data_IF_558631810142
#
_entry.id   IF_558631810142
#
_cell.length_a   1.000
_cell.length_b   1.000
_cell.length_c   1.000
_cell.angle_alpha   90.00
_cell.angle_beta   90.00
_cell.angle_gamma   90.00
#
_symmetry.space_group_name_H-M   'P 1'
#
loop_
_entity.id
_entity.type
_entity.pdbx_description
1 polymer ?
#
# COMPACT_ATOMS: atom_id res chain seq x y z
N UNK A 1 1.47 -11.85 16.20
CA UNK A 1 0.91 -11.47 14.73
C UNK A 1 2.17 -10.67 14.03
N UNK A 2 3.00 -11.47 13.02
CA UNK A 2 4.53 -10.22 12.52
C UNK A 2 3.46 -9.56 11.05
N UNK A 3 3.73 -8.47 11.40
CA UNK A 3 3.40 -7.84 9.96
C UNK A 3 4.57 -7.31 9.24
N UNK A 4 4.20 -7.99 7.57
CA UNK A 4 5.39 -7.31 6.51
C UNK A 4 4.46 -6.60 5.62
N UNK A 5 5.09 -5.07 5.62
CA UNK A 5 4.54 -4.38 4.27
C UNK A 5 4.97 -5.20 2.85
N UNK A 6 4.35 -4.93 2.04
CA UNK A 6 4.42 -5.34 0.10
C UNK A 6 4.59 -4.45 -0.59
N UNK A 7 5.57 -4.27 -0.76
CA UNK A 7 6.04 -2.59 -1.29
C UNK A 7 6.93 -2.92 -3.16
N UNK A 8 6.15 -2.60 -3.81
CA UNK A 8 6.90 -2.08 -5.30
C UNK A 8 7.25 -0.88 -5.63
N UNK A 9 8.28 -0.90 -6.32
CA UNK A 9 9.12 0.42 -6.76
C UNK A 9 7.78 1.61 -6.95
N UNK A 10 7.04 1.22 -7.92
CA UNK A 10 6.10 2.62 -8.14
C UNK A 10 5.27 2.83 -6.87
N UNK A 11 4.71 1.92 -5.96
CA UNK A 11 4.19 2.18 -5.00
C UNK A 11 4.98 3.33 -3.77
N UNK A 12 6.14 2.74 -3.51
CA UNK A 12 7.07 3.47 -3.30
C UNK A 12 7.41 4.94 -3.27
N UNK A 13 7.55 4.87 -5.00
CA UNK A 13 7.47 6.40 -4.98
C UNK A 13 6.40 7.14 -4.96
N UNK A 14 5.42 6.73 -5.06
CA UNK A 14 3.84 6.97 -5.02
C UNK A 14 4.38 7.44 -3.40
N UNK A 15 4.29 6.90 -2.56
CA UNK A 15 4.47 7.40 -0.98
C UNK A 15 5.65 8.45 -0.78
N UNK A 16 6.69 8.38 -1.99
CA UNK A 16 7.53 9.61 -1.90
C UNK A 16 6.81 10.89 -2.19
N UNK A 17 6.11 10.50 -3.17
CA UNK A 17 5.54 11.74 -4.12
C UNK A 17 4.34 12.13 -3.69
N UNK A 18 3.59 11.85 -2.98
CA UNK A 18 2.41 12.06 -1.69
C UNK A 18 3.19 12.37 -0.52
N UNK A 19 3.90 12.65 0.41
CA UNK A 19 4.13 12.55 1.47
C UNK A 19 5.07 14.17 1.22
N UNK A 20 5.75 14.32 0.17
CA UNK A 20 5.83 15.50 -0.11
C UNK A 20 5.24 16.65 -0.86
N UNK A 21 3.87 16.45 -1.06
CA UNK A 21 3.04 17.47 -1.53
C UNK A 21 2.98 18.60 -0.57
N UNK A 22 2.46 19.49 -1.03
CA UNK A 22 2.45 20.74 0.04
C UNK A 22 1.42 20.93 0.68
N UNK A 23 0.72 20.37 0.39
CA UNK A 23 -0.61 20.07 1.18
C UNK A 23 -0.53 19.07 2.92
N UNK A 24 0.01 18.19 2.30
CA UNK A 24 0.83 17.04 3.48
C UNK A 24 2.08 17.09 4.36
N UNK A 25 2.70 18.29 3.74
CA UNK A 25 4.04 18.52 4.30
C UNK A 25 3.12 19.78 5.34
N UNK A 26 2.39 20.76 5.20
CA UNK A 26 1.71 21.66 6.07
C UNK A 26 0.88 20.46 7.42
N UNK A 27 0.58 19.44 6.92
CA UNK A 27 -0.20 19.04 7.80
C UNK A 27 0.79 18.25 8.71
N UNK A 28 1.74 17.59 8.53
CA UNK A 28 2.68 17.02 9.06
C UNK A 28 3.74 17.47 9.57
N UNK A 29 3.95 18.73 9.07
CA UNK A 29 5.49 19.56 9.33
C UNK A 29 6.44 19.29 9.52
N UNK A 30 6.63 17.87 8.62
CA UNK A 30 8.10 17.00 8.24
C UNK A 30 9.07 17.99 7.37
N UNK A 31 10.02 17.88 7.67
CA UNK A 31 11.11 18.54 6.53
C UNK A 31 11.46 16.86 5.51
N UNK A 32 11.69 17.53 4.48
CA UNK A 32 12.42 16.45 3.50
C UNK A 32 13.11 15.16 3.81
N UNK A 33 14.42 15.88 4.43
CA UNK A 33 15.17 14.85 5.06
C UNK A 33 14.79 14.20 6.28
N UNK A 34 13.15 14.23 6.76
CA UNK A 34 12.82 13.56 7.86
C UNK A 34 11.85 12.57 7.20
N UNK A 35 11.34 12.83 6.33
CA UNK A 35 10.45 11.63 5.36
C UNK A 35 11.17 10.91 5.14
N UNK A 36 12.94 11.91 4.14
CA UNK A 36 13.15 10.22 3.89
C UNK A 36 13.92 9.27 4.69
N UNK A 37 14.02 9.70 5.99
CA UNK A 37 14.16 8.78 7.44
C UNK A 37 13.13 7.94 7.35
N UNK A 38 12.22 8.52 7.58
CA UNK A 38 10.73 7.95 7.47
C UNK A 38 10.69 6.27 6.63
N UNK A 39 10.75 7.08 5.12
CA UNK A 39 10.62 6.56 4.24
C UNK A 39 11.72 5.09 4.24
N UNK A 40 13.19 5.46 4.79
CA UNK A 40 13.88 4.61 4.92
C UNK A 40 14.20 3.39 5.86
N UNK A 41 12.96 4.21 6.89
CA UNK A 41 12.37 3.16 8.26
C UNK A 41 11.10 2.09 7.09
N UNK A 42 10.35 2.59 6.97
CA UNK A 42 9.87 1.72 6.21
C UNK A 42 9.95 0.58 4.97
N UNK A 43 10.96 1.12 4.61
CA UNK A 43 11.64 -0.02 3.63
C UNK A 43 12.15 -1.01 4.00
N UNK A 44 12.33 -0.35 4.95
CA UNK A 44 13.89 -1.43 6.01
C UNK A 44 12.87 -2.49 6.97
N UNK A 45 11.66 -2.05 6.96
CA UNK A 45 10.53 -3.09 7.39
C UNK A 45 9.88 -4.13 6.17
N UNK A 46 9.57 -3.35 5.02
CA UNK A 46 8.96 -4.25 3.80
C UNK A 46 9.52 -5.44 3.06
N UNK A 47 9.03 -5.90 2.53
CA UNK A 47 8.89 -6.66 1.48
C UNK A 47 8.97 -5.72 0.23
N UNK A 48 10.10 -5.91 -0.72
CA UNK A 48 10.17 -5.42 -2.26
C UNK A 48 9.25 -6.68 -3.07
N UNK A 49 8.77 -6.13 -3.53
CA UNK A 49 7.81 -6.87 -4.45
C UNK A 49 8.41 -6.72 -5.80
N UNK A 50 8.84 -7.46 -7.14
CA UNK A 50 9.32 -7.90 -8.30
C UNK A 50 7.32 -7.54 -9.04
N UNK A 51 7.28 -7.08 -10.00
CA UNK A 51 6.32 -7.09 -10.60
C UNK A 51 6.56 -7.64 -12.10
N UNK A 52 6.26 -9.11 -12.26
CA UNK A 52 5.88 -10.30 -12.89
C UNK A 52 4.80 -9.93 -13.83
N UNK A 53 3.80 -9.90 -13.86
CA UNK A 53 2.94 -9.87 -14.49
C UNK A 53 1.84 -8.63 -14.33
N UNK A 54 1.05 -7.82 -15.41
CA UNK A 54 0.70 -6.64 -15.51
C UNK A 54 -0.71 -7.28 -15.81
N UNK A 55 -2.02 -6.98 -14.57
CA UNK A 55 -3.37 -7.49 -15.27
C UNK A 55 -4.12 -6.34 -15.55
N UNK A 56 -3.82 -5.01 -15.57
CA UNK A 56 -4.65 -3.32 -15.74
C UNK A 56 -5.41 -3.70 -17.26
N UNK A 57 -6.62 -3.49 -17.16
CA UNK A 57 -7.52 -2.63 -16.26
C UNK A 57 -8.49 -4.05 -15.71
N UNK A 58 -7.94 -3.27 -13.54
CA UNK A 58 -9.13 -3.93 -12.94
C UNK A 58 -9.56 -3.55 -12.33
N UNK A 59 -9.31 -1.77 -11.95
CA UNK A 59 -10.27 -1.22 -11.28
C UNK A 59 -10.27 0.51 -12.33
N UNK A 60 -11.76 0.80 -11.72
CA UNK A 60 -11.74 2.09 -12.37
C UNK A 60 -11.08 2.95 -11.59
N UNK A 61 -10.29 3.12 -10.57
CA UNK A 61 -9.25 4.63 -10.73
C UNK A 61 -7.70 3.72 -11.21
N UNK A 62 -6.87 4.08 -12.27
CA UNK A 62 -6.05 3.85 -12.75
C UNK A 62 -4.88 3.98 -11.53
N UNK A 63 -5.09 5.13 -10.43
CA UNK A 63 -3.97 5.14 -9.83
C UNK A 63 -4.15 3.82 -8.57
N UNK A 64 -5.10 3.40 -8.37
CA UNK A 64 -4.99 2.42 -7.66
C UNK A 64 -5.17 0.65 -7.69
N UNK A 65 -4.53 0.48 -9.46
CA UNK A 65 -3.87 -0.67 -9.50
C UNK A 65 -2.53 -0.99 -9.43
N UNK A 66 -1.70 0.28 -9.02
CA UNK A 66 -0.18 0.14 -8.68
C UNK A 66 -0.80 -1.06 -7.19
N UNK A 67 -1.65 -0.19 -6.38
CA UNK A 67 -1.45 -1.06 -5.21
C UNK A 67 -2.35 -2.86 -5.21
N UNK A 68 -3.35 -3.03 -6.02
CA UNK A 68 -3.80 -4.12 -6.60
C UNK A 68 -2.19 -4.77 -7.10
N UNK A 69 -2.19 -4.46 -7.85
CA UNK A 69 -0.90 -4.96 -8.89
C UNK A 69 0.39 -5.64 -7.19
N UNK A 70 0.75 -4.80 -6.73
CA UNK A 70 1.52 -5.00 -5.37
C UNK A 70 0.91 -5.95 -4.62
N UNK A 71 0.07 -6.19 -4.25
CA UNK A 71 -1.41 -7.60 -3.75
C UNK A 71 -1.23 -8.18 -4.55
N UNK A 72 -1.04 -8.36 -5.34
CA UNK A 72 -0.95 -9.19 -6.70
C UNK A 72 -0.42 -10.43 -6.22
N UNK A 73 0.87 -9.28 -7.20
CA UNK A 73 2.20 -10.09 -7.29
C UNK A 73 2.95 -10.57 -6.33
N UNK A 74 2.68 -9.87 -4.96
CA UNK A 74 3.75 -10.69 -3.90
C UNK A 74 2.57 -12.06 -3.02
N UNK A 75 1.38 -12.21 -3.93
CA UNK A 75 0.21 -13.02 -3.11
C UNK A 75 -0.28 -12.66 -1.32
N UNK A 76 -0.58 -11.23 -1.36
CA UNK A 76 -0.86 -10.61 -0.20
C UNK A 76 -1.73 -11.34 0.46
N UNK A 77 -1.35 -11.53 1.72
CA UNK A 77 -2.70 -12.05 2.88
C UNK A 77 -4.11 -11.08 2.51
N UNK A 78 -3.22 -9.57 2.90
CA UNK A 78 -4.60 -9.40 2.72
C UNK A 78 -4.12 -7.65 2.60
N UNK A 79 -5.08 -6.77 1.46
CA UNK A 79 -4.83 -5.38 0.78
C UNK A 79 -5.70 -4.70 2.12
N UNK A 80 -4.91 -3.76 2.65
CA UNK A 80 -5.42 -2.87 3.69
C UNK A 80 -5.60 -1.46 3.21
N UNK A 81 -6.60 -1.16 3.23
CA UNK A 81 -6.99 0.26 2.29
C UNK A 81 -8.85 0.93 3.17
N UNK A 82 -8.53 2.52 3.51
CA UNK A 82 -9.80 2.74 3.16
C UNK A 82 -11.15 3.01 2.27
N UNK A 83 -10.44 2.51 1.41
CA UNK A 83 -11.16 2.51 -0.11
C UNK A 83 -11.79 1.33 -0.30
N UNK A 84 -12.50 0.27 0.73
CA UNK A 84 -12.61 -0.71 0.38
C UNK A 84 -13.30 -1.52 -1.24
N UNK A 85 -14.61 -0.33 -1.01
CA UNK A 85 -15.24 -0.22 -2.16
C UNK A 85 -14.71 -0.80 -3.42
N UNK A 86 -13.63 -0.52 -3.96
CA UNK A 86 -13.32 -0.09 -5.27
C UNK A 86 -12.45 -1.32 -5.26
N UNK A 87 -12.23 -1.79 -4.33
CA UNK A 87 -10.85 -3.02 -4.50
C UNK A 87 -11.45 -4.65 -4.16
N UNK A 88 -13.14 -4.06 -3.85
CA UNK A 88 -14.32 -5.46 -3.26
C UNK A 88 -14.49 -6.17 -4.39
N UNK A 89 -14.43 -5.45 -5.58
CA UNK A 89 -15.38 -6.03 -6.94
C UNK A 89 -14.18 -7.08 -7.57
N UNK A 90 -12.68 -6.80 -6.86
CA UNK A 90 -11.86 -7.26 -7.57
C UNK A 90 -11.35 -8.62 -6.20
N UNK A 91 -11.71 -8.74 -5.25
CA UNK A 91 -11.13 -9.37 -4.29
C UNK A 91 -11.56 -10.57 -4.55
N UNK A 92 -12.42 -11.62 -5.12
CA UNK A 92 -12.97 -12.92 -5.40
C UNK A 92 -12.29 -13.60 -6.34
N UNK A 93 -11.60 -12.53 -7.21
CA UNK A 93 -11.12 -13.00 -8.90
C UNK A 93 -9.43 -12.79 -8.09
N UNK A 94 -8.86 -12.21 -7.21
CA UNK A 94 -7.34 -12.77 -6.86
C UNK A 94 -7.26 -13.30 -5.47
N UNK A 95 -8.20 -13.95 -5.02
CA UNK A 95 -8.56 -14.59 -3.38
C UNK A 95 -7.60 -13.51 -2.50
N UNK A 96 -7.70 -12.31 -2.64
CA UNK A 96 -7.23 -11.57 -1.93
C UNK A 96 -8.39 -11.00 -0.76
N UNK A 97 -7.89 -11.01 0.28
CA UNK A 97 -8.74 -10.45 1.68
C UNK A 97 -8.61 -8.29 1.17
N UNK A 98 -9.38 -8.00 1.48
CA UNK A 98 -9.47 -6.32 1.80
C UNK A 98 -10.15 -6.02 2.57
N UNK A 99 -9.31 -5.56 3.84
CA UNK A 99 -9.69 -5.17 4.89
C UNK A 99 -9.47 -3.19 5.57
N UNK A 100 -10.50 -3.30 6.35
CA UNK A 100 -10.05 -1.62 6.83
C UNK A 100 -8.42 -2.01 7.69
N UNK A 101 -7.64 -0.45 7.73
CA UNK A 101 -6.79 -0.31 8.99
C UNK A 101 -7.30 -1.01 10.69
N UNK A 102 -8.69 -0.40 10.86
CA UNK A 102 -8.95 -1.02 12.34
C UNK A 102 -9.13 -2.30 12.28
N UNK A 103 -9.65 -2.87 11.45
CA UNK A 103 -9.53 -4.30 11.33
C UNK A 103 -8.29 -5.29 11.48
N UNK A 104 -7.56 -5.04 11.41
CA UNK A 104 -6.08 -4.95 11.39
C UNK A 104 -5.37 -4.50 12.21
N UNK A 105 -5.53 -3.91 12.87
CA UNK A 105 -5.05 -2.90 14.33
C UNK A 105 -5.67 -3.77 15.21
N UNK A 106 -7.04 -4.62 15.34
CA UNK A 106 -8.55 -5.01 16.21
C UNK A 106 -7.30 -6.53 15.95
N UNK A 107 -7.00 -7.37 15.22
CA UNK A 107 -6.24 -8.25 14.86
C UNK A 107 -4.97 -8.61 15.92
N UNK A 108 -3.95 -7.45 15.42
CA UNK A 108 -2.75 -7.16 16.50
C UNK A 108 -3.16 -6.99 17.80
N UNK A 109 -4.35 -6.84 18.30
CA UNK A 109 -4.47 -6.42 20.25
C UNK A 109 -4.68 -7.91 20.45
N UNK A 110 -5.07 -8.59 19.77
CA UNK A 110 -5.41 -10.37 20.50
C UNK A 110 -4.02 -11.11 20.13
#
# INVERSE_FOLDING_TARGET
MHLRPLVTTALFLEYEAVLRRPEHRTAHGLSNAEIDRFLAGLAGLAEAVEVHFRWRPQLSDPKDEMVLEAAVNARAEALVTHNVRDFQKVSERFELKVIRPAELLQGLRR
#
